data_IF_062089799421
#
_entry.id   IF_062089799421
#
_cell.length_a   1.000
_cell.length_b   1.000
_cell.length_c   1.000
_cell.angle_alpha   90.00
_cell.angle_beta   90.00
_cell.angle_gamma   90.00
#
_symmetry.space_group_name_H-M   'P 1'
#
loop_
_entity.id
_entity.type
_entity.pdbx_description
1 polymer ?
#
# COMPACT_ATOMS: atom_id res chain seq x y z
N UNK A 1 13.30 -4.05 17.75
CA UNK A 1 12.73 -4.00 16.00
C UNK A 1 12.11 -3.05 16.11
N UNK A 2 12.99 -1.97 15.27
CA UNK A 2 12.55 -0.39 14.55
C UNK A 2 11.02 -0.92 13.95
N UNK A 3 10.14 0.30 14.01
CA UNK A 3 8.30 0.03 13.62
C UNK A 3 8.45 -0.19 11.85
N UNK A 4 9.17 0.40 11.30
CA UNK A 4 9.94 0.36 9.62
C UNK A 4 10.69 -1.10 9.55
N UNK A 5 11.13 -1.46 10.10
CA UNK A 5 11.41 -3.04 9.91
C UNK A 5 10.92 -3.77 10.51
N UNK A 6 9.56 -3.97 11.47
CA UNK A 6 8.58 -4.54 11.46
C UNK A 6 8.23 -4.59 10.36
N UNK A 7 7.21 -3.27 9.88
CA UNK A 7 6.32 -2.99 8.80
C UNK A 7 7.01 -3.89 7.68
N UNK A 8 8.35 -3.55 7.21
CA UNK A 8 9.17 -4.32 6.12
C UNK A 8 9.28 -5.85 6.18
N UNK A 9 9.02 -6.45 7.69
CA UNK A 9 9.42 -8.13 7.71
C UNK A 9 8.13 -8.48 7.78
N UNK A 10 7.13 -8.34 7.89
CA UNK A 10 5.61 -8.26 8.05
C UNK A 10 5.04 -8.44 6.38
N UNK A 11 5.59 -7.77 6.15
CA UNK A 11 5.55 -7.66 4.38
C UNK A 11 6.03 -8.14 3.78
N UNK A 12 7.43 -8.57 3.94
CA UNK A 12 7.91 -9.67 3.18
C UNK A 12 7.47 -11.02 3.29
N UNK A 13 6.78 -11.83 4.56
CA UNK A 13 6.23 -12.41 4.61
C UNK A 13 5.05 -12.70 4.06
N UNK A 14 4.63 -11.96 4.02
CA UNK A 14 3.02 -11.79 3.24
C UNK A 14 3.24 -12.00 1.73
N UNK A 15 4.29 -11.64 1.29
CA UNK A 15 4.81 -11.48 -0.40
C UNK A 15 5.16 -12.91 -0.41
N UNK A 16 5.90 -13.88 0.34
CA UNK A 16 6.37 -14.98 0.35
C UNK A 16 5.29 -15.67 0.15
N UNK A 17 4.37 -15.62 1.08
CA UNK A 17 2.77 -16.63 1.14
C UNK A 17 1.90 -16.17 -0.05
N UNK A 18 2.10 -15.66 -1.10
CA UNK A 18 1.48 -15.23 -1.72
C UNK A 18 1.92 -16.19 -3.23
N UNK A 19 3.18 -16.72 -2.73
CA UNK A 19 4.01 -17.39 -4.18
C UNK A 19 4.25 -16.32 -5.22
N UNK A 20 3.59 -15.29 -5.97
CA UNK A 20 4.19 -14.17 -6.65
C UNK A 20 3.52 -13.27 -5.93
N UNK A 21 4.32 -12.11 -6.92
CA UNK A 21 3.68 -10.35 -6.57
C UNK A 21 4.32 -9.64 -7.48
N UNK A 22 3.45 -8.33 -7.69
CA UNK A 22 4.07 -7.17 -8.58
C UNK A 22 4.48 -6.24 -7.20
N UNK A 23 5.62 -5.58 -6.92
CA UNK A 23 5.11 -4.50 -5.61
C UNK A 23 6.27 -3.06 -6.66
N UNK A 24 5.42 -2.25 -7.21
CA UNK A 24 6.12 -1.21 -7.13
C UNK A 24 5.78 -0.18 -6.69
N UNK A 25 6.22 1.04 -6.97
CA UNK A 25 5.90 2.68 -6.82
C UNK A 25 7.73 3.58 -7.05
N UNK A 26 7.18 4.61 -6.80
CA UNK A 26 8.42 5.64 -6.66
C UNK A 26 9.71 5.26 -5.52
N UNK A 27 10.96 4.97 -6.09
CA UNK A 27 11.77 4.51 -4.77
C UNK A 27 12.07 3.67 -4.41
N UNK A 28 11.66 2.75 -4.19
CA UNK A 28 10.74 0.86 -4.66
C UNK A 28 12.00 0.11 -4.34
N UNK A 29 12.53 0.07 -6.05
CA UNK A 29 13.24 -1.73 -6.48
C UNK A 29 14.74 -0.68 -5.97
N UNK A 30 15.20 0.63 -5.91
CA UNK A 30 16.11 1.76 -5.90
C UNK A 30 15.52 2.99 -5.14
N UNK A 31 17.10 3.97 -4.91
CA UNK A 31 17.08 5.23 -3.91
C UNK A 31 16.46 4.82 -2.45
N UNK A 32 15.58 5.50 -2.14
CA UNK A 32 15.60 5.43 -0.46
C UNK A 32 14.68 4.39 -0.24
N UNK A 33 14.21 3.62 -0.96
CA UNK A 33 13.30 2.46 -0.60
C UNK A 33 12.25 2.65 0.28
N UNK A 34 11.61 4.06 -0.16
CA UNK A 34 10.18 4.40 0.58
C UNK A 34 10.48 4.31 2.61
N UNK A 35 12.25 4.80 2.56
CA UNK A 35 12.28 4.94 4.14
C UNK A 35 12.33 4.18 5.05
N UNK A 36 12.99 2.50 4.18
CA UNK A 36 13.25 1.09 4.52
C UNK A 36 11.70 -0.26 4.30
N UNK A 37 10.97 0.82 4.06
CA UNK A 37 9.25 -0.32 3.56
C UNK A 37 9.91 -0.95 2.88
N UNK A 38 10.37 -1.18 1.88
CA UNK A 38 10.64 -1.50 0.54
C UNK A 38 12.44 -2.34 0.79
N UNK A 39 12.89 -2.19 2.12
CA UNK A 39 14.22 -3.05 1.38
C UNK A 39 13.77 -4.36 1.22
N UNK A 40 15.04 -4.99 0.80
CA UNK A 40 14.88 -6.52 0.56
C UNK A 40 13.89 -7.08 -0.46
N UNK A 41 13.03 -6.24 -0.76
CA UNK A 41 11.48 -7.17 -1.13
C UNK A 41 12.03 -7.46 -2.36
N UNK A 42 12.85 -7.47 -3.68
CA UNK A 42 13.31 -8.07 -4.73
C UNK A 42 14.28 -9.36 -4.65
N UNK A 43 14.30 -9.80 -3.28
CA UNK A 43 14.91 -11.25 -2.67
C UNK A 43 13.99 -11.76 -2.67
N UNK A 44 12.53 -11.62 -1.84
CA UNK A 44 11.26 -12.74 -1.72
C UNK A 44 10.83 -13.38 -2.95
N UNK A 45 11.14 -14.45 -2.90
CA UNK A 45 11.05 -15.28 -4.06
C UNK A 45 9.52 -15.51 -4.53
N UNK A 46 9.30 -15.06 -5.96
CA UNK A 46 8.09 -14.71 -6.69
C UNK A 46 8.08 -12.98 -6.76
N UNK A 47 8.99 -12.80 -6.00
CA UNK A 47 8.17 -10.86 -5.84
C UNK A 47 8.81 -10.25 -7.22
N UNK A 48 8.10 -9.50 -7.71
CA UNK A 48 8.79 -8.62 -8.72
C UNK A 48 9.03 -7.26 -7.98
N UNK A 49 10.00 -6.25 -7.85
CA UNK A 49 9.93 -5.05 -7.71
C UNK A 49 10.69 -3.93 -8.50
N UNK A 50 9.25 -2.89 -8.81
CA UNK A 50 9.65 -2.44 -10.06
C UNK A 50 9.51 -0.83 -9.30
N UNK A 51 10.62 0.17 -10.02
CA UNK A 51 10.17 1.28 -9.77
C UNK A 51 9.44 2.40 -10.95
N UNK A 52 8.44 3.68 -10.16
CA UNK A 52 7.68 3.96 -11.37
C UNK A 52 7.98 5.32 -11.66
N UNK A 53 7.46 5.99 -12.68
CA UNK A 53 7.45 7.25 -12.60
C UNK A 53 5.86 7.81 -11.57
N UNK A 54 6.24 9.30 -11.33
CA UNK A 54 4.69 9.77 -11.05
C UNK A 54 3.82 9.73 -11.87
N UNK A 55 2.45 9.18 -11.28
CA UNK A 55 1.53 8.74 -12.01
C UNK A 55 0.65 8.11 -11.36
N UNK A 56 0.03 8.32 -10.05
CA UNK A 56 -0.87 7.77 -9.42
C UNK A 56 -1.84 6.98 -9.85
N UNK A 57 -2.92 7.92 -10.26
CA UNK A 57 -3.97 7.58 -10.95
C UNK A 57 -3.63 5.90 -11.82
N UNK A 58 -2.56 6.22 -12.74
CA UNK A 58 -2.29 5.26 -13.67
C UNK A 58 -1.60 3.77 -12.78
N UNK A 59 -1.38 4.30 -11.64
CA UNK A 59 -0.86 3.32 -11.43
C UNK A 59 -1.79 2.59 -10.13
N UNK A 60 -2.77 3.10 -9.47
CA UNK A 60 -3.65 2.63 -9.09
C UNK A 60 -4.65 1.72 -9.91
N UNK A 61 -4.66 2.34 -10.74
CA UNK A 61 -5.39 1.40 -12.11
C UNK A 61 -4.31 0.15 -12.65
N UNK A 62 -3.24 0.45 -12.49
CA UNK A 62 -2.45 -1.27 -12.67
C UNK A 62 -2.56 -2.23 -11.45
N UNK A 63 -2.41 -1.70 -10.44
CA UNK A 63 -2.70 -2.43 -9.11
C UNK A 63 -4.00 -3.07 -9.36
N UNK A 64 -4.98 -2.36 -9.50
CA UNK A 64 -6.52 -3.06 -9.93
C UNK A 64 -6.32 -4.10 -11.66
N UNK A 65 -5.50 -3.41 -12.24
CA UNK A 65 -5.64 -4.80 -13.43
C UNK A 65 -4.63 -5.18 -12.95
N UNK A 66 -3.53 -5.81 -12.38
CA UNK A 66 -2.75 -6.91 -12.15
C UNK A 66 -3.74 -7.91 -11.20
N UNK A 67 -4.70 -7.65 -9.79
CA UNK A 67 -5.61 -8.14 -9.38
C UNK A 67 -6.58 -8.61 -10.14
N UNK A 68 -6.96 -8.54 -11.07
CA UNK A 68 -8.15 -8.46 -12.35
C UNK A 68 -7.23 -10.01 -12.64
N UNK A 69 -6.31 -9.89 -13.15
CA UNK A 69 -5.31 -10.88 -13.73
C UNK A 69 -4.82 -11.82 -13.36
N UNK A 70 -5.11 -11.83 -11.81
CA UNK A 70 -4.62 -12.83 -10.88
C UNK A 70 -3.49 -12.88 -10.37
N UNK A 71 -2.89 -11.84 -10.09
CA UNK A 71 -1.59 -11.44 -9.63
C UNK A 71 -1.56 -10.35 -8.82
N UNK A 72 -1.09 -10.72 -7.43
CA UNK A 72 -1.20 -10.39 -6.23
C UNK A 72 -0.34 -8.53 -6.23
N UNK A 73 -0.50 -7.49 -6.20
CA UNK A 73 -0.33 -6.23 -6.12
C UNK A 73 0.27 -5.33 -4.53
N UNK A 74 1.08 -5.34 -4.82
CA UNK A 74 1.58 -3.76 -3.91
C UNK A 74 2.21 -2.33 -4.26
N UNK A 75 1.49 -1.22 -4.02
CA UNK A 75 1.68 -0.25 -4.56
C UNK A 75 2.16 0.29 -3.31
N UNK A 76 3.06 0.52 -3.01
CA UNK A 76 4.16 1.39 -2.05
C UNK A 76 4.14 3.01 -1.96
N UNK A 77 3.39 3.92 -1.60
CA UNK A 77 3.24 5.25 -2.17
C UNK A 77 3.85 5.87 -1.00
N UNK A 78 4.23 6.79 -1.59
CA UNK A 78 5.58 7.42 -0.66
C UNK A 78 4.57 8.25 0.73
N UNK A 79 3.25 9.11 0.61
CA UNK A 79 2.96 9.75 1.13
C UNK A 79 1.03 9.33 0.71
N UNK A 80 0.12 9.46 2.21
CA UNK A 80 -1.24 8.92 1.71
C UNK A 80 -1.91 10.10 1.17
N UNK A 81 -1.09 11.57 1.10
CA UNK A 81 -2.36 12.48 0.58
C UNK A 81 -2.00 12.75 -1.16
N UNK A 82 -1.20 11.83 -1.99
CA UNK A 82 -0.65 11.37 -3.79
C UNK A 82 -2.02 10.41 -3.68
N UNK A 83 -2.85 9.93 -2.69
CA UNK A 83 -3.95 8.48 -3.12
C UNK A 83 -4.75 9.46 -3.76
N UNK A 84 -5.02 10.85 -3.43
CA UNK A 84 -5.81 12.06 -4.05
C UNK A 84 -5.81 12.02 -5.80
N UNK A 85 -4.26 11.74 -5.97
CA UNK A 85 -4.03 11.97 -7.45
C UNK A 85 -4.37 10.57 -8.21
N UNK A 86 -5.26 9.90 -7.75
CA UNK A 86 -5.64 8.19 -8.42
C UNK A 86 -7.09 7.89 -7.31
N UNK A 87 -7.52 9.02 -6.73
CA UNK A 87 -8.95 9.38 -6.22
C UNK A 87 -9.79 8.84 -6.91
N UNK A 88 -9.96 8.88 -8.28
CA UNK A 88 -11.34 8.45 -9.11
C UNK A 88 -10.92 6.77 -9.61
N UNK A 89 -10.10 6.02 -9.50
CA UNK A 89 -9.74 4.68 -9.24
C UNK A 89 -10.18 4.20 -8.39
N UNK A 90 -9.94 4.65 -7.40
CA UNK A 90 -9.79 4.29 -5.56
C UNK A 90 -11.14 4.07 -5.50
N UNK A 91 -12.20 4.99 -5.55
CA UNK A 91 -13.32 5.46 -5.34
C UNK A 91 -14.54 4.90 -6.24
N UNK A 92 -14.45 4.97 -7.77
CA UNK A 92 -15.06 4.31 -8.89
C UNK A 92 -14.97 3.21 -9.54
N UNK A 93 -13.64 3.22 -9.46
CA UNK A 93 -13.28 2.06 -10.38
C UNK A 93 -13.25 0.57 -9.56
N UNK A 94 -12.85 0.78 -8.28
CA UNK A 94 -12.90 0.11 -6.76
C UNK A 94 -14.18 -0.32 -6.46
N UNK A 95 -15.37 0.86 -6.13
CA UNK A 95 -16.56 0.35 -5.99
C UNK A 95 -16.94 -0.36 -7.13
N UNK A 96 -16.84 0.17 -8.38
CA UNK A 96 -17.52 -1.12 -9.30
C UNK A 96 -17.21 -2.51 -9.98
N UNK A 97 -16.02 -2.52 -9.78
CA UNK A 97 -15.73 -3.94 -9.30
C UNK A 97 -16.18 -4.69 -8.04
N UNK A 98 -16.04 -4.24 -7.07
CA UNK A 98 -16.79 -5.09 -5.67
C UNK A 98 -18.09 -5.05 -5.63
N UNK A 99 -18.99 -3.78 -6.66
CA UNK A 99 -20.58 -4.50 -6.48
C UNK A 99 -20.61 -5.17 -7.81
N UNK A 100 -19.66 -5.54 -9.13
CA UNK A 100 -19.86 -6.62 -10.15
C UNK A 100 -19.11 -7.89 -10.05
N UNK A 101 -18.28 -7.76 -9.14
CA UNK A 101 -16.84 -9.18 -8.70
C UNK A 101 -16.94 -9.70 -7.85
N UNK A 102 -17.72 -10.89 -7.49
CA UNK A 102 -17.02 -11.75 -6.56
C UNK A 102 -16.29 -12.33 -6.62
N UNK A 103 -15.34 -12.07 -7.38
CA UNK A 103 -14.16 -13.33 -8.10
C UNK A 103 -12.98 -12.76 -8.17
N UNK A 104 -12.61 -11.61 -7.66
CA UNK A 104 -11.30 -11.22 -7.71
C UNK A 104 -10.64 -11.61 -5.73
N UNK A 105 -10.00 -12.70 -6.20
CA UNK A 105 -9.42 -13.72 -5.35
C UNK A 105 -7.81 -13.03 -4.49
N UNK A 106 -7.28 -12.68 -5.62
CA UNK A 106 -6.19 -12.05 -5.35
C UNK A 106 -6.34 -10.10 -4.55
N UNK A 107 -5.17 -9.88 -3.78
CA UNK A 107 -4.77 -8.71 -3.11
C UNK A 107 -4.72 -7.31 -4.06
N UNK A 108 -4.69 -6.37 -4.08
CA UNK A 108 -4.14 -5.18 -4.33
C UNK A 108 -4.44 -4.20 -2.52
N UNK A 109 -3.13 -4.39 -2.24
CA UNK A 109 -2.46 -3.29 -1.52
C UNK A 109 -1.86 -2.25 -1.59
N UNK A 110 -2.47 -0.91 -1.52
CA UNK A 110 -2.14 0.38 -1.33
C UNK A 110 -1.57 0.26 -0.08
N UNK A 111 0.34 0.42 0.09
CA UNK A 111 1.10 0.55 1.25
C UNK A 111 1.53 1.59 1.74
N UNK A 112 0.81 2.69 2.66
CA UNK A 112 1.40 4.09 2.16
C UNK A 112 1.82 5.15 3.18
N UNK A 113 2.49 6.22 3.53
CA UNK A 113 3.08 7.13 4.94
C UNK A 113 2.29 7.62 5.02
N UNK A 114 1.67 7.77 6.36
CA UNK A 114 0.80 8.58 6.68
C UNK A 114 1.44 9.81 7.53
N UNK A 115 1.28 11.07 7.50
CA UNK A 115 2.11 11.82 7.95
C UNK A 115 0.97 12.49 9.36
N UNK A 116 1.44 11.91 10.46
CA UNK A 116 0.98 11.80 11.62
C UNK A 116 1.63 12.37 12.82
N UNK A 117 2.80 13.29 12.08
CA UNK A 117 4.12 14.06 12.95
C UNK A 117 4.06 15.20 12.68
N UNK A 118 3.22 15.55 12.07
CA UNK A 118 3.02 17.39 12.28
C UNK A 118 3.29 17.69 11.01
N UNK A 119 3.50 19.32 10.41
CA UNK A 119 3.86 20.46 9.47
C UNK A 119 5.08 19.42 8.80
N UNK A 120 4.93 19.13 7.61
CA UNK A 120 5.94 18.69 6.77
C UNK A 120 6.21 19.26 5.53
N UNK A 121 5.66 19.91 5.30
CA UNK A 121 5.33 21.35 3.90
C UNK A 121 4.65 21.66 3.84
N UNK A 122 4.44 22.34 2.95
CA UNK A 122 2.79 22.71 2.18
C UNK A 122 1.83 21.43 1.58
N UNK A 123 2.68 20.76 1.05
CA UNK A 123 1.95 19.41 0.60
C UNK A 123 1.91 17.98 1.45
N UNK A 124 2.13 18.07 2.65
CA UNK A 124 2.75 17.02 3.64
C UNK A 124 2.42 17.63 4.73
N UNK A 125 0.99 18.33 5.37
CA UNK A 125 0.22 18.95 5.90
C UNK A 125 -0.60 18.41 7.00
N UNK A 126 -1.44 17.95 6.28
CA UNK A 126 -2.74 17.33 6.58
C UNK A 126 -2.94 15.80 6.50
N UNK A 127 -3.36 15.47 7.44
CA UNK A 127 -3.80 13.80 7.60
C UNK A 127 -4.95 13.46 7.17
N UNK A 128 -4.91 12.84 5.58
CA UNK A 128 -6.20 12.58 5.06
C UNK A 128 -6.91 11.45 5.26
N UNK A 129 -6.44 11.11 6.11
CA UNK A 129 -6.89 9.41 6.64
C UNK A 129 -8.60 9.18 6.84
N UNK A 130 -8.69 10.23 7.35
CA UNK A 130 -9.95 9.84 7.98
C UNK A 130 -11.34 10.17 6.96
N UNK A 131 -10.70 11.87 6.41
CA UNK A 131 -11.68 11.69 5.25
C UNK A 131 -11.23 10.69 4.05
N UNK A 132 -10.23 10.10 3.58
CA UNK A 132 -10.03 9.23 3.21
C UNK A 132 -11.04 7.88 3.43
N UNK A 133 -10.92 7.24 4.71
CA UNK A 133 -11.15 6.06 5.06
C UNK A 133 -12.71 6.24 4.98
N UNK A 134 -13.70 7.93 5.33
CA UNK A 134 -14.91 7.96 5.12
C UNK A 134 -15.32 7.60 3.41
N UNK A 135 -14.61 8.04 2.76
CA UNK A 135 -14.96 8.29 0.70
C UNK A 135 -14.75 6.55 0.58
N UNK A 136 -13.63 6.13 0.64
CA UNK A 136 -13.34 4.74 -0.10
C UNK A 136 -14.12 3.73 1.24
N UNK A 137 -15.12 3.07 0.67
CA UNK A 137 -15.71 1.96 1.39
C UNK A 137 -14.48 0.63 1.18
N UNK A 138 -13.76 1.03 1.30
CA UNK A 138 -12.47 -0.34 1.78
C UNK A 138 -11.66 -0.11 3.00
N UNK A 139 -11.32 -1.28 3.18
CA UNK A 139 -10.57 -1.24 4.90
C UNK A 139 -9.28 -0.40 4.59
N UNK A 140 -9.02 0.33 5.86
CA UNK A 140 -7.97 1.40 6.13
C UNK A 140 -7.45 0.89 7.33
N UNK A 141 -6.56 0.69 7.22
CA UNK A 141 -5.43 0.16 8.17
C UNK A 141 -4.95 1.08 8.73
N UNK A 142 -3.95 1.11 10.00
CA UNK A 142 -3.21 1.95 10.50
C UNK A 142 -2.69 1.42 11.76
N UNK A 143 -2.03 0.94 11.79
CA UNK A 143 -0.91 0.04 12.85
C UNK A 143 -0.02 0.69 13.67
N UNK A 144 -0.09 0.50 14.92
CA UNK A 144 0.44 1.36 15.91
C UNK A 144 1.52 0.69 16.69
N UNK A 145 1.65 -0.60 16.63
CA UNK A 145 2.30 -1.56 17.22
C UNK A 145 2.42 -2.60 16.78
N UNK A 146 4.04 -3.11 17.23
CA UNK A 146 4.29 -4.67 16.48
C UNK A 146 3.31 -5.51 16.48
N UNK A 147 2.74 -5.81 17.29
CA UNK A 147 1.47 -6.81 16.78
C UNK A 147 0.09 -6.89 16.08
N UNK A 148 -0.14 -5.08 15.81
CA UNK A 148 -1.26 -4.02 15.15
C UNK A 148 -0.38 -4.63 14.06
N UNK A 149 0.83 -4.58 13.25
CA UNK A 149 1.23 -4.53 12.06
C UNK A 149 0.59 -5.94 11.60
N UNK A 150 1.73 -7.22 12.05
CA UNK A 150 1.32 -8.31 11.64
C UNK A 150 -0.23 -8.82 11.51
N UNK A 151 -1.11 -8.36 12.25
CA UNK A 151 -2.52 -8.48 11.96
C UNK A 151 -2.95 -6.81 10.85
N UNK A 152 -2.67 -6.05 10.68
CA UNK A 152 -2.89 -5.50 9.41
C UNK A 152 -2.28 -5.74 7.63
N UNK A 153 -1.64 -6.27 7.86
CA UNK A 153 -0.68 -6.73 6.60
C UNK A 153 -1.38 -7.84 6.36
N UNK A 154 -1.30 -8.84 7.34
CA UNK A 154 -2.16 -9.86 7.46
C UNK A 154 -3.80 -10.06 7.02
N UNK A 155 -4.44 -9.02 7.36
CA UNK A 155 -5.95 -9.03 6.95
C UNK A 155 -5.86 -8.14 5.39
N UNK A 156 -4.56 -7.17 5.25
CA UNK A 156 -4.19 -6.59 3.81
C UNK A 156 -4.19 -7.33 2.64
N UNK A 157 -3.45 -8.49 3.00
CA UNK A 157 -2.81 -9.21 1.95
C UNK A 157 -4.54 -10.61 1.64
N UNK A 158 -5.37 -10.53 2.56
CA UNK A 158 -6.39 -11.05 2.67
C UNK A 158 -7.88 -10.82 1.95
N UNK A 159 -7.61 -9.60 1.66
CA UNK A 159 -9.04 -8.58 1.19
C UNK A 159 -8.72 -7.94 -0.72
N UNK A 160 -9.77 -7.83 -1.26
CA UNK A 160 -9.17 -8.29 -2.84
C UNK A 160 -9.01 -6.47 -2.71
N UNK A 161 -8.97 -5.65 -2.30
CA UNK A 161 -8.41 -4.08 -2.19
C UNK A 161 -8.42 -3.95 -0.92
N UNK A 162 -7.16 -3.05 -0.21
CA UNK A 162 -7.11 -2.61 1.39
C UNK A 162 -5.75 -1.58 1.23
N UNK A 163 -5.99 -0.30 2.37
CA UNK A 163 -4.94 0.36 2.14
C UNK A 163 -4.38 0.15 3.39
N UNK A 164 -2.99 0.10 3.74
CA UNK A 164 -2.39 0.22 5.14
C UNK A 164 -1.79 1.41 5.15
N UNK A 165 -2.15 2.17 6.16
CA UNK A 165 -1.39 3.81 6.51
C UNK A 165 -0.29 3.63 7.55
N UNK A 166 0.84 3.92 6.89
CA UNK A 166 1.91 3.56 8.00
C UNK A 166 2.23 4.54 9.08
N UNK A 167 2.82 4.87 10.00
CA UNK A 167 2.78 6.42 11.12
C UNK A 167 4.38 6.44 10.34
N UNK A 168 4.30 8.37 10.15
CA UNK A 168 5.92 8.87 9.93
C UNK A 168 6.27 8.82 11.34
N UNK A 169 5.30 9.16 12.06
CA UNK A 169 5.95 9.85 13.51
C UNK A 169 6.88 8.47 13.70
N UNK A 170 6.21 6.64 13.71
CA UNK A 170 6.67 5.95 14.51
C UNK A 170 8.06 5.14 13.49
N UNK A 171 7.97 5.90 12.47
CA UNK A 171 9.35 5.16 11.43
C UNK A 171 10.74 6.33 11.99
N UNK A 172 10.17 6.98 12.88
CA UNK A 172 11.71 8.24 13.06
C UNK A 172 12.76 7.47 14.47
#
# INVERSE_FOLDING_TARGET
>A
MLYVEQVNASLQEQLSATGKAVVYGQNVAAGSRVGGLARNLADVPGCTVLNTPNAENALVGMGIGLALAGTPACFIMKQLDFSFLGIDQLLNTVAALRERSSDIRVPFVLLTVVVDSGFEGPQASANCLAPLAALLRVPVLTPSTSESVDRALESAFRQPFSIVGVSQKLMR
#
